data_IF_222473373909
#
_entry.id   IF_222473373909
#
_cell.length_a   1.000
_cell.length_b   1.000
_cell.length_c   1.000
_cell.angle_alpha   90.00
_cell.angle_beta   90.00
_cell.angle_gamma   90.00
#
_symmetry.space_group_name_H-M   'P 1'
#
loop_
_entity.id
_entity.type
_entity.pdbx_description
1 polymer ?
#
# COMPACT_ATOMS: atom_id res chain seq x y z
N UNK A 1 0.53 -7.64 1.29
CA UNK A 1 -0.26 -7.98 1.55
C UNK A 1 -1.66 -8.29 1.40
N UNK A 2 -2.18 -7.46 2.39
CA UNK A 2 -4.11 -6.85 2.39
C UNK A 2 -4.82 -7.33 0.53
N UNK A 3 -4.14 -7.08 -0.04
CA UNK A 3 -4.70 -6.58 -1.41
C UNK A 3 -4.69 -8.07 -2.32
N UNK A 4 -3.41 -8.76 -2.12
CA UNK A 4 -3.38 -10.17 -2.71
C UNK A 4 -4.03 -10.87 -2.12
N UNK A 5 -4.43 -11.21 -0.81
CA UNK A 5 -5.34 -11.45 -0.14
C UNK A 5 -7.19 -11.01 -0.28
N UNK A 6 -7.24 -10.53 -1.24
CA UNK A 6 -8.70 -9.52 -1.19
C UNK A 6 -8.81 -10.10 -2.36
N UNK A 7 -7.96 -10.08 -3.09
CA UNK A 7 -8.11 -10.17 -4.75
C UNK A 7 -8.24 -11.77 -4.60
N UNK A 8 -7.40 -12.66 -3.70
CA UNK A 8 -7.64 -14.45 -3.75
C UNK A 8 -9.44 -14.53 -3.03
N UNK A 9 -9.69 -13.91 -2.52
CA UNK A 9 -10.83 -14.01 -1.31
C UNK A 9 -11.98 -13.31 -2.38
N UNK A 10 -11.80 -12.28 -3.28
CA UNK A 10 -12.69 -11.38 -4.57
C UNK A 10 -13.06 -12.62 -5.43
N UNK A 11 -12.23 -13.13 -5.80
CA UNK A 11 -12.03 -14.44 -7.18
C UNK A 11 -13.25 -15.94 -6.39
N UNK A 12 -13.25 -15.77 -5.30
CA UNK A 12 -14.26 -17.12 -4.63
C UNK A 12 -15.67 -16.58 -4.17
N UNK A 13 -15.60 -14.96 -4.89
CA UNK A 13 -16.99 -15.02 -4.51
C UNK A 13 -17.83 -15.46 -5.39
N UNK A 14 -19.81 -15.75 -4.27
CA UNK A 14 -20.82 -16.42 -5.51
C UNK A 14 -20.69 -15.67 -6.90
N UNK A 15 -21.30 -15.87 -7.81
CA UNK A 15 -21.56 -15.21 -9.26
C UNK A 15 -23.07 -13.76 -8.78
N UNK A 16 -24.02 -14.34 -8.00
CA UNK A 16 -24.49 -13.20 -7.50
C UNK A 16 -23.46 -11.93 -6.90
N UNK A 17 -22.86 -11.93 -6.05
CA UNK A 17 -21.78 -11.23 -5.34
C UNK A 17 -21.34 -10.30 -6.25
N UNK A 18 -20.55 -11.02 -7.45
CA UNK A 18 -19.53 -10.43 -8.32
C UNK A 18 -20.18 -8.89 -9.35
N UNK A 19 -19.58 -7.50 -8.99
CA UNK A 19 -20.15 -6.90 -9.51
C UNK A 19 -20.15 -6.37 -10.93
N UNK A 20 -20.30 -6.02 -11.79
CA UNK A 20 -19.60 -5.39 -13.31
C UNK A 20 -18.43 -5.48 -13.64
N UNK A 21 -17.12 -5.16 -12.61
CA UNK A 21 -15.93 -4.18 -13.00
C UNK A 21 -15.27 -5.36 -12.17
N UNK A 22 -16.12 -6.70 -11.72
CA UNK A 22 -14.96 -7.49 -11.42
C UNK A 22 -14.12 -8.25 -12.09
N UNK A 23 -13.87 -8.82 -13.43
CA UNK A 23 -13.66 -8.85 -15.00
C UNK A 23 -11.93 -7.90 -14.77
N UNK A 24 -12.61 -6.88 -14.95
CA UNK A 24 -11.49 -5.35 -15.52
C UNK A 24 -10.39 -5.71 -13.73
N UNK A 25 -11.12 -5.54 -12.65
CA UNK A 25 -10.12 -5.22 -11.29
C UNK A 25 -9.33 -6.64 -11.35
N UNK A 26 -9.61 -8.07 -11.75
CA UNK A 26 -8.88 -9.55 -12.01
C UNK A 26 -7.96 -9.24 -12.94
N UNK A 27 -7.99 -8.41 -13.97
CA UNK A 27 -7.41 -8.73 -15.25
C UNK A 27 -6.14 -8.11 -15.40
N UNK A 28 -6.23 -6.54 -14.42
CA UNK A 28 -5.45 -5.88 -14.09
C UNK A 28 -4.38 -5.39 -12.63
N UNK A 29 -4.70 -6.87 -12.04
CA UNK A 29 -4.25 -7.07 -10.65
C UNK A 29 -3.06 -6.50 -10.41
N UNK A 30 -2.05 -6.06 -11.30
CA UNK A 30 -0.91 -5.20 -10.95
C UNK A 30 -1.16 -3.94 -10.99
N UNK A 31 -2.02 -3.31 -11.55
CA UNK A 31 -2.53 -1.95 -11.12
C UNK A 31 -3.53 -1.62 -9.84
N UNK A 32 -3.53 -3.12 -8.90
CA UNK A 32 -4.61 -2.68 -8.25
C UNK A 32 -3.40 -3.01 -6.70
N UNK A 33 -1.73 -3.88 -7.26
CA UNK A 33 -0.65 -4.01 -6.81
C UNK A 33 -0.12 -2.30 -6.19
N UNK A 34 0.00 -1.60 -7.40
CA UNK A 34 0.55 -0.53 -7.72
C UNK A 34 -0.10 0.79 -6.81
N UNK A 35 -1.15 0.54 -6.99
CA UNK A 35 -2.36 1.71 -6.16
C UNK A 35 -2.47 1.29 -4.64
N UNK A 36 -2.16 0.33 -4.22
CA UNK A 36 -2.30 -0.04 -2.60
C UNK A 36 -0.22 0.34 -2.10
N UNK A 37 0.40 0.75 -2.84
CA UNK A 37 1.70 0.92 -2.49
C UNK A 37 1.65 2.62 -2.45
N UNK A 38 0.96 3.30 -3.90
CA UNK A 38 0.96 4.35 -4.30
C UNK A 38 1.26 5.61 -2.64
N UNK A 39 0.42 5.49 -1.99
CA UNK A 39 0.49 6.71 -1.05
C UNK A 39 1.96 7.11 -0.31
N UNK A 40 2.46 5.38 -0.33
CA UNK A 40 3.75 5.34 0.71
C UNK A 40 5.15 6.06 -0.38
N UNK A 41 4.85 6.36 -2.11
CA UNK A 41 5.77 6.59 -2.77
C UNK A 41 6.73 7.41 -2.53
N UNK A 42 5.69 8.74 -2.42
CA UNK A 42 6.12 9.81 -2.38
C UNK A 42 7.38 9.60 -0.90
N UNK A 43 7.34 8.81 0.19
CA UNK A 43 8.32 8.64 1.37
C UNK A 43 9.51 7.64 0.98
N UNK A 44 9.17 6.89 0.37
CA UNK A 44 10.67 6.31 -0.89
C UNK A 44 11.36 7.13 -1.54
N UNK A 45 10.70 7.63 -2.68
CA UNK A 45 11.32 8.28 -3.64
C UNK A 45 12.26 9.96 -3.39
N UNK A 46 11.62 10.36 -1.93
CA UNK A 46 12.22 11.85 -1.69
C UNK A 46 12.92 12.12 -0.35
N UNK A 47 13.39 10.47 0.01
CA UNK A 47 14.86 10.46 0.93
C UNK A 47 15.89 11.43 0.78
N UNK A 48 16.18 11.41 0.00
CA UNK A 48 17.26 12.34 -0.42
C UNK A 48 17.25 13.95 -0.45
N UNK A 49 15.87 14.47 -0.13
CA UNK A 49 15.66 16.02 -0.36
C UNK A 49 15.06 16.12 0.81
N UNK A 50 14.95 15.44 2.06
CA UNK A 50 13.47 15.48 3.22
C UNK A 50 15.06 16.28 4.26
N UNK A 51 15.20 17.43 4.23
CA UNK A 51 16.38 17.81 5.49
C UNK A 51 15.30 18.81 5.61
N UNK A 52 13.98 19.20 5.43
CA UNK A 52 13.10 19.59 6.09
C UNK A 52 11.73 19.15 5.86
N UNK A 53 11.05 17.95 6.70
CA UNK A 53 10.10 17.11 6.53
C UNK A 53 8.73 17.61 7.04
N UNK A 54 8.84 19.09 6.23
CA UNK A 54 7.43 19.91 6.31
C UNK A 54 6.60 19.46 5.10
N UNK A 55 5.47 18.29 5.84
CA UNK A 55 4.41 17.90 4.22
C UNK A 55 4.80 16.97 3.57
N UNK A 56 5.15 15.87 3.29
CA UNK A 56 4.77 15.56 1.78
C UNK A 56 3.79 15.12 1.23
N UNK A 57 3.61 14.79 -0.07
CA UNK A 57 2.73 14.89 -0.43
C UNK A 57 1.91 12.98 -0.28
N UNK A 58 3.15 11.93 0.60
CA UNK A 58 2.77 10.85 1.73
C UNK A 58 1.94 11.28 2.61
N UNK A 59 2.12 12.25 3.32
CA UNK A 59 1.67 12.40 4.74
C UNK A 59 -0.04 13.10 4.27
N UNK A 60 0.05 13.92 3.16
CA UNK A 60 -1.56 14.57 2.74
C UNK A 60 -2.31 13.27 2.36
N UNK A 61 -1.50 12.14 1.57
CA UNK A 61 -2.36 10.79 1.21
C UNK A 61 -2.69 10.20 2.38
N UNK A 62 -2.09 9.96 3.60
CA UNK A 62 -2.46 9.08 4.62
C UNK A 62 -3.30 10.21 5.51
N UNK A 63 -2.94 11.36 5.78
CA UNK A 63 -3.73 12.26 6.62
C UNK A 63 -4.72 13.43 6.25
N UNK A 64 -4.29 13.93 5.40
CA UNK A 64 -5.68 14.91 4.89
C UNK A 64 -6.26 14.62 3.86
N UNK A 65 -7.42 14.50 3.97
CA UNK A 65 -8.69 14.61 2.75
C UNK A 65 -8.70 12.85 2.20
N UNK A 66 -8.50 12.37 3.37
CA UNK A 66 -8.30 10.49 2.23
C UNK A 66 -9.94 10.34 1.35
N UNK A 67 -10.62 10.66 2.15
CA UNK A 67 -12.24 10.27 1.80
C UNK A 67 -12.10 11.51 0.61
N UNK A 68 -11.92 12.39 0.90
CA UNK A 68 -12.30 13.32 -0.81
C UNK A 68 -11.68 12.79 -1.55
N UNK A 69 -10.39 12.49 -1.80
CA UNK A 69 -9.32 11.91 -2.48
C UNK A 69 -10.04 10.21 -3.38
N UNK A 70 -10.93 9.55 -2.98
CA UNK A 70 -11.33 8.76 -3.21
C UNK A 70 -12.66 9.44 -4.10
N UNK A 71 -13.24 9.95 -3.49
CA UNK A 71 -14.61 10.86 -4.28
C UNK A 71 -14.35 11.47 -5.49
N UNK A 72 -13.51 12.24 -5.63
CA UNK A 72 -12.49 12.84 -6.40
C UNK A 72 -11.78 11.67 -7.50
N UNK A 73 -11.82 10.97 -6.94
CA UNK A 73 -11.19 9.38 -7.84
C UNK A 73 -12.11 8.84 -8.83
N UNK A 74 -13.04 8.80 -7.92
CA UNK A 74 -14.55 8.17 -8.13
C UNK A 74 -15.12 9.09 -9.72
N UNK A 75 -15.16 10.18 -9.22
CA UNK A 75 -15.88 11.16 -10.25
C UNK A 75 -15.08 11.52 -11.81
N UNK A 76 -13.54 11.04 -11.30
CA UNK A 76 -12.67 10.83 -12.68
C UNK A 76 -12.51 9.81 -13.22
N UNK A 77 -13.09 9.17 -12.66
CA UNK A 77 -13.33 7.54 -13.54
C UNK A 77 -14.56 7.49 -14.33
N UNK A 78 -15.82 8.24 -13.63
CA UNK A 78 -16.93 8.62 -14.57
C UNK A 78 -16.74 9.36 -15.69
N UNK A 79 -16.04 10.47 -16.02
CA UNK A 79 -15.62 11.28 -16.92
C UNK A 79 -14.37 10.64 -17.53
N UNK A 80 -13.87 9.51 -17.44
CA UNK A 80 -12.94 8.44 -18.40
C UNK A 80 -13.95 8.20 -19.86
N UNK A 81 -13.60 8.88 -21.20
CA UNK A 81 -14.37 8.24 -22.21
C UNK A 81 -13.60 7.15 -22.44
N UNK A 82 -12.24 7.13 -22.81
CA UNK A 82 -11.44 6.08 -22.71
C UNK A 82 -11.67 4.95 -21.72
N UNK A 83 -12.03 3.24 -22.59
CA UNK A 83 -12.07 2.29 -22.11
C UNK A 83 -10.93 2.14 -21.78
N UNK A 84 -9.85 2.05 -22.10
CA UNK A 84 -8.49 0.74 -21.73
C UNK A 84 -7.51 1.86 -21.19
N UNK A 85 -8.12 3.37 -20.58
CA UNK A 85 -8.00 4.16 -19.25
C UNK A 85 -8.46 3.47 -18.46
N UNK A 86 -10.23 3.54 -18.56
CA UNK A 86 -10.32 3.02 -17.37
C UNK A 86 -10.35 1.42 -17.28
N UNK A 87 -9.84 0.67 -18.12
CA UNK A 87 -9.18 -0.60 -17.62
C UNK A 87 -7.68 -0.44 -16.62
N UNK A 88 -7.18 0.53 -16.49
CA UNK A 88 -5.98 0.62 -16.47
C UNK A 88 -6.51 1.27 -14.66
N UNK A 89 -7.14 2.90 -14.51
CA UNK A 89 -7.16 3.17 -13.39
C UNK A 89 -8.44 2.83 -12.38
N UNK A 90 -9.53 2.00 -12.64
CA UNK A 90 -10.05 1.81 -11.54
C UNK A 90 -9.93 0.50 -10.97
N UNK A 91 -8.79 -0.41 -11.27
CA UNK A 91 -7.79 -1.31 -10.77
C UNK A 91 -6.76 -0.25 -9.59
N UNK A 92 -6.31 0.51 -9.89
CA UNK A 92 -5.48 1.65 -9.50
C UNK A 92 -6.04 2.34 -8.21
N UNK A 93 -7.16 2.67 -8.49
CA UNK A 93 -8.49 3.09 -7.46
C UNK A 93 -8.34 2.16 -6.37
N UNK A 94 -8.64 1.11 -7.05
CA UNK A 94 -9.22 -0.24 -5.79
C UNK A 94 -7.79 -0.07 -4.99
N UNK A 95 -6.70 -0.01 -5.37
CA UNK A 95 -5.37 -0.61 -4.50
C UNK A 95 -5.26 0.54 -3.66
N UNK A 96 -5.79 1.91 -4.29
CA UNK A 96 -5.30 3.20 -2.90
C UNK A 96 -6.56 2.76 -2.08
N UNK A 97 -7.49 2.65 -2.40
CA UNK A 97 -8.79 2.19 -1.69
C UNK A 97 -8.17 1.33 -0.36
N UNK A 98 -7.12 0.36 -1.08
CA UNK A 98 -7.15 -0.88 -0.09
C UNK A 98 -6.04 -0.43 0.80
N UNK A 99 -5.07 0.50 0.43
CA UNK A 99 -4.18 0.95 1.31
C UNK A 99 -4.95 1.89 2.68
N UNK A 100 -5.79 2.25 2.10
CA UNK A 100 -6.58 3.43 3.01
C UNK A 100 -6.99 2.41 4.23
N UNK A 101 -8.02 1.68 3.58
CA UNK A 101 -8.93 0.89 4.54
C UNK A 101 -7.83 0.59 5.86
N UNK A 102 -6.74 -0.92 4.88
CA UNK A 102 -5.53 -1.17 5.46
C UNK A 102 -5.14 -0.23 7.14
N UNK A 103 -4.34 0.65 6.83
CA UNK A 103 -4.52 1.67 7.89
C UNK A 103 -5.01 1.65 8.73
N UNK A 104 -6.68 2.18 8.56
CA UNK A 104 -7.91 2.23 9.43
C UNK A 104 -7.91 1.06 10.20
N UNK A 105 -7.64 -0.14 9.69
CA UNK A 105 -7.69 -1.20 10.68
C UNK A 105 -6.53 -1.57 11.00
N UNK A 106 -5.15 -1.87 10.84
CA UNK A 106 -4.43 -2.02 11.11
C UNK A 106 -3.44 -0.84 12.15
N UNK A 107 -3.36 0.22 11.99
CA UNK A 107 -2.48 1.43 12.56
C UNK A 107 -2.94 1.03 13.82
N UNK A 108 -4.24 1.14 14.52
CA UNK A 108 -5.11 1.48 15.44
C UNK A 108 -4.28 -0.02 16.22
N UNK A 109 -4.31 -1.47 15.83
CA UNK A 109 -3.74 -2.38 16.47
C UNK A 109 -1.89 -2.43 17.16
N UNK A 110 -1.39 -1.63 15.94
CA UNK A 110 0.18 -1.39 15.76
C UNK A 110 0.05 -0.28 16.93
N UNK A 111 -0.78 0.73 17.06
CA UNK A 111 -0.57 1.70 17.89
C UNK A 111 -0.83 0.86 19.31
N UNK A 112 -1.88 0.38 19.71
CA UNK A 112 -2.08 -0.18 21.21
C UNK A 112 -0.91 -1.22 21.19
N UNK A 113 -0.04 -1.14 20.69
CA UNK A 113 1.11 -2.48 21.24
C UNK A 113 2.13 -1.42 21.05
N UNK A 114 2.68 -0.89 20.57
CA UNK A 114 3.85 0.25 20.57
C UNK A 114 3.74 1.73 20.72
N UNK A 115 1.97 1.95 20.63
CA UNK A 115 2.07 3.32 21.23
C UNK A 115 2.12 4.31 19.43
N UNK A 116 2.09 5.76 19.93
CA UNK A 116 1.63 6.35 19.20
C UNK A 116 2.54 6.67 17.92
N UNK A 117 2.19 6.30 16.55
CA UNK A 117 3.69 6.49 15.30
C UNK A 117 4.37 7.87 15.61
N UNK A 118 3.78 9.42 15.99
CA UNK A 118 4.80 10.54 16.08
C UNK A 118 5.91 10.37 17.06
N UNK A 119 5.47 9.68 18.19
CA UNK A 119 6.64 9.15 19.20
C UNK A 119 7.48 8.06 19.09
N UNK A 120 7.20 7.05 18.20
CA UNK A 120 7.65 5.08 18.45
C UNK A 120 7.59 4.85 17.06
N UNK A 121 8.09 5.69 16.07
CA UNK A 121 7.99 5.30 14.15
C UNK A 121 8.92 4.92 14.18
N UNK A 122 9.94 4.20 14.89
CA UNK A 122 11.36 3.39 14.85
C UNK A 122 10.26 1.90 15.02
N UNK A 123 9.82 1.52 16.62
CA UNK A 123 9.23 0.38 16.67
C UNK A 123 7.88 -0.08 16.34
N UNK A 124 7.15 1.50 15.59
CA UNK A 124 5.46 0.91 14.59
C UNK A 124 6.43 0.14 13.22
N UNK A 125 7.04 0.55 12.21
CA UNK A 125 7.88 -0.30 11.52
C UNK A 125 8.25 -1.20 11.93
N UNK A 126 9.09 -1.54 12.45
CA UNK A 126 9.57 -3.01 13.23
C UNK A 126 8.38 -3.82 13.70
N UNK A 127 7.55 -3.70 14.55
CA UNK A 127 5.63 -4.47 14.54
C UNK A 127 5.34 -4.72 13.48
N UNK A 128 5.56 -3.30 12.46
CA UNK A 128 4.50 -4.06 11.13
C UNK A 128 5.33 -4.68 10.17
N UNK A 129 6.84 -4.71 10.54
CA UNK A 129 7.29 -5.65 9.57
C UNK A 129 7.41 -7.28 10.36
N UNK A 130 7.19 -7.38 10.80
CA UNK A 130 7.66 -8.98 12.07
C UNK A 130 5.77 -9.42 11.47
N UNK A 131 4.64 -8.35 11.72
CA UNK A 131 3.63 -8.67 11.24
C UNK A 131 3.56 -9.21 10.08
N UNK A 132 3.87 -8.32 9.23
CA UNK A 132 4.15 -9.03 7.67
C UNK A 132 4.61 -10.17 7.40
N UNK A 133 5.62 -9.95 7.99
CA UNK A 133 6.62 -11.66 7.80
C UNK A 133 5.58 -12.43 8.26
N UNK A 134 5.19 -12.50 9.38
CA UNK A 134 4.10 -13.51 9.57
C UNK A 134 3.14 -13.79 9.12
N UNK A 135 2.36 -12.99 8.46
CA UNK A 135 1.22 -13.17 7.34
C UNK A 135 1.12 -13.95 6.13
N UNK A 136 2.67 -13.72 5.84
CA UNK A 136 3.32 -13.90 4.44
C UNK A 136 3.41 -15.34 4.48
N UNK A 137 3.84 -15.94 5.79
CA UNK A 137 4.51 -17.20 6.09
C UNK A 137 3.29 -18.02 6.19
N UNK A 138 2.25 -17.25 6.93
CA UNK A 138 1.07 -18.22 7.45
C UNK A 138 0.20 -18.41 5.87
N UNK A 139 -0.04 -17.57 4.85
CA UNK A 139 -0.84 -17.15 3.65
C UNK A 139 -0.11 -17.97 2.62
N UNK A 140 1.19 -18.01 2.32
CA UNK A 140 2.11 -18.34 1.21
C UNK A 140 2.54 -19.69 1.76
N UNK A 141 3.15 -19.89 2.59
CA UNK A 141 4.09 -21.13 3.05
C UNK A 141 5.37 -20.82 2.92
N UNK A 142 6.32 -19.27 2.62
CA UNK A 142 7.54 -18.98 2.32
C UNK A 142 7.61 -18.00 2.81
N UNK A 143 8.92 -18.31 3.08
CA UNK A 143 9.44 -16.69 3.25
C UNK A 143 9.33 -15.33 2.77
N UNK A 144 9.20 -14.16 3.49
CA UNK A 144 8.48 -12.87 2.26
C UNK A 144 9.81 -12.79 1.95
N UNK A 145 10.02 -12.20 0.39
CA UNK A 145 10.65 -11.12 -0.32
C UNK A 145 10.39 -10.30 -0.66
N UNK A 146 11.45 -9.27 -1.21
CA UNK A 146 10.69 -7.93 -1.93
C UNK A 146 10.70 -7.90 -3.38
N UNK A 147 10.92 -9.51 -3.51
CA UNK A 147 11.22 -9.57 -5.08
C UNK A 147 10.22 -10.10 -5.42
N UNK A 148 9.15 -10.55 -4.30
CA UNK A 148 7.32 -11.38 -4.51
C UNK A 148 6.40 -10.41 -5.28
N UNK A 149 6.56 -9.35 -5.16
CA UNK A 149 5.29 -8.13 -6.02
C UNK A 149 6.28 -7.04 -7.23
N UNK A 150 7.52 -7.46 -6.87
CA UNK A 150 8.27 -6.46 -7.79
C UNK A 150 8.29 -6.55 -9.08
N UNK A 151 7.88 -7.56 -9.52
CA UNK A 151 7.95 -7.82 -11.47
C UNK A 151 6.65 -7.32 -11.66
N UNK A 152 5.60 -7.50 -10.79
CA UNK A 152 4.00 -6.73 -11.05
C UNK A 152 4.08 -5.60 -10.98
N UNK A 153 4.56 -5.10 -9.87
CA UNK A 153 4.57 -3.39 -9.78
C UNK A 153 5.51 -2.60 -11.19
N UNK A 154 6.88 -3.45 -11.47
CA UNK A 154 7.21 -3.10 -12.74
C UNK A 154 6.69 -3.36 -14.08
N UNK A 155 5.50 -4.39 -14.28
CA UNK A 155 4.75 -4.44 -15.43
C UNK A 155 4.17 -3.04 -15.24
N UNK A 156 3.90 -1.93 -14.46
CA UNK A 156 2.85 -1.05 -14.86
C UNK A 156 3.59 0.06 -15.28
N UNK A 157 5.25 0.30 -15.41
CA UNK A 157 5.82 0.76 -15.98
C UNK A 157 5.62 0.62 -17.78
N UNK A 158 5.88 1.58 -18.35
CA UNK A 158 5.31 2.22 -19.81
C UNK A 158 6.89 1.40 -20.53
N UNK A 159 7.66 1.86 -19.87
CA UNK A 159 9.23 1.63 -20.40
C UNK A 159 10.00 1.37 -19.86
N UNK A 160 11.43 0.69 -20.42
CA UNK A 160 12.59 0.21 -19.94
C UNK A 160 13.18 1.90 -18.67
N UNK A 161 12.96 2.50 -19.09
CA UNK A 161 13.25 3.79 -17.92
C UNK A 161 12.29 3.57 -16.74
N UNK A 162 11.14 3.06 -16.59
CA UNK A 162 10.45 2.61 -15.58
C UNK A 162 9.10 3.66 -15.16
N UNK A 163 9.25 4.86 -16.37
CA UNK A 163 8.02 5.68 -16.57
C UNK A 163 6.61 5.23 -16.33
N UNK A 164 5.81 5.66 -15.25
CA UNK A 164 4.92 5.05 -14.84
C UNK A 164 3.91 5.16 -15.92
N UNK A 165 2.86 4.08 -16.01
CA UNK A 165 1.68 4.16 -17.25
C UNK A 165 0.98 5.43 -17.38
N UNK A 166 0.75 6.06 -18.03
CA UNK A 166 0.62 7.57 -18.75
C UNK A 166 -1.10 7.93 -17.74
N UNK A 167 -1.98 6.85 -18.40
CA UNK A 167 -3.04 6.74 -17.68
C UNK A 167 -2.92 6.78 -16.09
N UNK A 168 -2.57 6.34 -15.54
CA UNK A 168 -2.40 6.19 -13.94
C UNK A 168 -1.67 7.79 -13.65
N UNK A 169 -0.63 8.36 -14.59
CA UNK A 169 0.00 9.51 -14.02
C UNK A 169 -0.74 10.68 -13.97
N UNK A 170 -1.79 10.64 -14.94
CA UNK A 170 -2.69 11.51 -15.49
C UNK A 170 -3.73 11.55 -14.36
N UNK A 171 -4.36 10.38 -14.47
CA UNK A 171 -5.33 9.99 -13.44
C UNK A 171 -5.16 9.99 -11.66
N UNK A 172 -4.22 10.13 -11.34
CA UNK A 172 -3.43 10.25 -10.01
C UNK A 172 -3.19 11.64 -9.54
N UNK A 173 -2.08 12.31 -10.60
CA UNK A 173 -2.15 13.74 -10.38
C UNK A 173 -3.51 14.75 -10.62
N UNK A 174 -4.38 14.51 -11.24
CA UNK A 174 -5.49 15.14 -11.64
C UNK A 174 -6.44 15.13 -10.06
N UNK A 175 -6.75 13.53 -9.47
CA UNK A 175 -7.57 13.46 -8.51
C UNK A 175 -6.48 13.96 -7.26
N UNK A 176 -5.06 13.92 -7.28
CA UNK A 176 -4.73 15.03 -6.11
C UNK A 176 -4.91 16.46 -6.08
N UNK A 177 -4.93 16.97 -7.88
CA UNK A 177 -5.23 18.07 -7.48
C UNK A 177 -6.89 18.70 -7.21
N UNK A 178 -7.58 17.79 -7.24
CA UNK A 178 -9.00 18.29 -7.24
C UNK A 178 -9.38 17.64 -5.89
N UNK A 179 -8.73 17.29 -5.25
CA UNK A 179 -8.80 16.77 -4.20
C UNK A 179 -7.94 17.68 -2.43
N UNK A 180 -7.00 18.24 -3.14
CA UNK A 180 -6.10 18.78 -2.27
C UNK A 180 -5.86 20.01 -3.01
N UNK A 181 -6.65 21.26 -3.44
CA UNK A 181 -6.75 22.51 -4.13
C UNK A 181 -6.07 23.64 -3.55
N UNK A 182 -5.43 23.56 -2.61
CA UNK A 182 -4.55 24.19 -1.97
C UNK A 182 -2.90 23.84 -1.98
N UNK A 183 -3.08 22.36 -2.26
CA UNK A 183 -1.64 21.53 -2.28
C UNK A 183 -0.58 22.17 -3.47
N UNK A 184 -1.22 23.16 -4.61
CA UNK A 184 -0.58 23.65 -5.70
C UNK A 184 0.38 24.50 -5.14
N UNK A 185 0.06 25.75 -4.38
CA UNK A 185 0.93 27.12 -3.62
C UNK A 185 1.78 26.40 -2.98
N UNK A 186 1.76 25.57 -1.99
CA UNK A 186 2.56 25.10 -0.41
C UNK A 186 3.40 24.14 -0.69
N UNK A 187 3.30 23.24 -1.72
CA UNK A 187 4.15 21.85 -1.82
C UNK A 187 4.96 21.72 -3.08
N UNK A 188 6.04 20.76 -3.17
CA UNK A 188 6.51 20.36 -4.56
C UNK A 188 5.42 19.97 -5.58
N UNK A 189 5.53 19.75 -6.48
CA UNK A 189 5.03 19.56 -7.90
C UNK A 189 4.51 17.81 -7.65
N UNK A 190 3.40 17.64 -8.15
CA UNK A 190 2.86 16.35 -7.91
C UNK A 190 3.61 15.75 -9.40
N UNK A 191 4.24 14.68 -8.89
CA UNK A 191 4.46 13.58 -10.04
C UNK A 191 4.82 12.45 -9.75
N UNK A 192 3.88 11.47 -10.02
CA UNK A 192 3.77 10.14 -10.00
C UNK A 192 4.91 9.35 -10.69
N UNK A 193 5.02 10.12 -11.62
CA UNK A 193 6.12 9.27 -13.02
C UNK A 193 7.96 9.32 -11.94
N UNK A 194 7.82 10.38 -11.00
CA UNK A 194 9.53 10.47 -10.09
C UNK A 194 9.07 9.92 -8.91
N UNK A 195 8.11 9.43 -8.40
CA UNK A 195 7.97 8.96 -7.33
C UNK A 195 7.81 6.69 -7.61
N UNK A 196 7.22 6.84 -8.64
CA UNK A 196 7.57 5.62 -9.36
C UNK A 196 8.88 5.22 -9.50
N UNK A 197 9.40 5.94 -10.34
CA UNK A 197 11.22 5.58 -10.78
C UNK A 197 12.19 5.56 -9.24
N UNK A 198 11.77 6.23 -8.55
CA UNK A 198 12.20 6.83 -7.12
C UNK A 198 11.79 5.26 -6.26
N UNK A 199 10.54 4.68 -6.08
CA UNK A 199 10.02 3.71 -5.39
C UNK A 199 10.97 2.16 -6.20
N UNK A 200 10.74 1.93 -7.53
CA UNK A 200 11.74 0.66 -7.92
C UNK A 200 13.54 0.65 -8.04
N UNK A 201 13.46 2.32 -8.10
CA UNK A 201 15.38 2.03 -7.68
C UNK A 201 15.41 1.71 -6.02
N UNK A 202 14.70 2.29 -5.05
CA UNK A 202 14.72 1.84 -3.73
C UNK A 202 14.59 0.47 -3.79
N UNK A 203 13.42 -0.37 -4.05
CA UNK A 203 13.13 -1.79 -4.00
C UNK A 203 14.50 -2.23 -4.79
N UNK A 204 14.74 -2.05 -6.29
CA UNK A 204 15.51 -2.50 -6.79
C UNK A 204 17.53 -2.92 -5.57
N UNK A 205 17.36 -2.13 -4.80
CA UNK A 205 18.80 -1.72 -3.93
C UNK A 205 18.08 -2.32 -2.87
N UNK A 206 17.01 -2.43 -2.30
CA UNK A 206 17.41 -3.43 -1.29
C UNK A 206 17.16 -4.87 -1.62
N UNK A 207 16.50 -5.36 -2.80
CA UNK A 207 16.70 -6.91 -3.30
C UNK A 207 17.96 -7.64 -4.09
N UNK A 208 18.66 -6.41 -4.17
CA UNK A 208 19.87 -6.74 -4.44
C UNK A 208 21.01 -7.51 -3.33
N UNK A 209 21.42 -8.80 -3.87
CA UNK A 209 22.02 -10.02 -3.19
C UNK A 209 23.50 -9.44 -2.35
N UNK A 210 23.97 -8.50 -3.39
CA UNK A 210 25.18 -8.43 -2.71
C UNK A 210 25.23 -7.55 -1.45
N UNK A 211 26.11 -8.04 -0.38
CA UNK A 211 25.87 -7.82 0.98
C UNK A 211 26.21 -6.20 1.41
N UNK A 212 26.55 -5.24 0.90
CA UNK A 212 26.68 -3.67 0.95
C UNK A 212 25.37 -3.61 1.15
N UNK A 213 24.95 -3.58 -0.54
CA UNK A 213 23.72 -3.26 -0.64
C UNK A 213 22.50 -3.63 0.24
N UNK A 214 22.10 -4.95 0.46
CA UNK A 214 21.22 -5.40 1.58
C UNK A 214 21.92 -4.96 3.26
N UNK A 215 22.88 -4.57 3.69
CA UNK A 215 23.26 -3.94 4.52
C UNK A 215 22.64 -2.40 4.69
N UNK A 216 22.71 -1.59 3.19
CA UNK A 216 21.77 -0.56 3.50
C UNK A 216 20.33 -0.09 3.89
N UNK A 217 19.80 -1.54 3.07
CA UNK A 217 18.45 -1.55 3.03
C UNK A 217 17.94 -2.55 4.42
N UNK A 218 18.99 -3.05 5.01
CA UNK A 218 18.84 -3.03 6.56
C UNK A 218 18.91 -2.21 7.51
N UNK A 219 19.92 -1.02 7.33
CA UNK A 219 20.04 0.64 7.90
C UNK A 219 18.54 1.54 7.83
N UNK A 220 18.27 1.12 6.53
CA UNK A 220 17.76 2.03 6.39
C UNK A 220 15.81 1.34 6.53
N UNK A 221 16.15 0.10 7.61
CA UNK A 221 14.67 -0.45 8.17
C UNK A 221 13.91 -1.02 7.34
N UNK A 222 14.70 -1.57 5.73
CA UNK A 222 13.91 -1.74 4.70
C UNK A 222 14.03 -3.60 4.86
N UNK A 223 14.76 -4.38 5.47
CA UNK A 223 14.69 -5.88 5.73
C UNK A 223 13.23 -6.45 6.18
N UNK A 224 13.03 -7.18 5.46
CA UNK A 224 12.19 -8.13 6.63
C UNK A 224 13.38 -9.01 7.73
N UNK A 225 12.28 -9.08 8.58
CA UNK A 225 13.19 -10.54 9.21
C UNK A 225 12.39 -11.74 8.64
N UNK A 226 13.21 -13.03 8.62
CA UNK A 226 12.70 -14.35 8.18
C UNK A 226 12.26 -14.40 9.75
N UNK A 227 10.84 -15.55 9.33
CA UNK A 227 10.36 -16.17 10.72
C UNK A 227 10.93 -16.54 11.64
N UNK A 228 12.30 -17.42 11.07
CA UNK A 228 13.16 -18.67 12.10
C UNK A 228 14.06 -17.19 13.07
N UNK A 229 13.84 -16.13 12.46
CA UNK A 229 14.98 -15.04 13.29
C UNK A 229 14.08 -14.27 14.49
N UNK A 230 12.51 -14.34 14.26
CA UNK A 230 11.98 -13.54 15.68
C UNK A 230 11.92 -14.53 16.16
N UNK A 231 12.15 -13.72 17.54
CA UNK A 231 12.50 -14.26 19.12
C UNK A 231 10.50 -14.55 19.34
N UNK A 232 10.82 -15.28 20.30
CA UNK A 232 9.50 -15.58 21.04
C UNK A 232 8.46 -14.73 21.63
N UNK A 233 9.65 -13.95 22.38
CA UNK A 233 8.70 -12.60 22.66
C UNK A 233 8.10 -11.45 21.50
N UNK A 234 8.73 -11.04 20.68
CA UNK A 234 8.54 -10.11 19.62
C UNK A 234 7.56 -11.24 18.60
N UNK A 235 7.57 -12.65 18.49
CA UNK A 235 6.45 -13.43 18.06
C UNK A 235 5.10 -12.92 19.00
N UNK A 236 5.31 -13.09 19.88
CA UNK A 236 4.03 -12.97 21.06
C UNK A 236 3.67 -11.70 20.79
N UNK A 237 4.02 -10.79 21.71
CA UNK A 237 4.05 -9.63 21.30
C UNK A 237 3.02 -8.90 20.20
N UNK A 238 3.88 -9.07 18.85
CA UNK A 238 3.54 -8.37 17.45
C UNK A 238 2.56 -9.35 16.61
N UNK A 239 2.48 -10.53 17.26
CA UNK A 239 1.79 -11.26 16.55
C UNK A 239 0.52 -12.06 16.96
N UNK A 240 0.85 -13.14 17.89
CA UNK A 240 0.25 -14.13 18.66
C UNK A 240 -1.09 -13.79 20.09
N UNK A 241 -0.25 -12.52 20.91
CA UNK A 241 -1.25 -11.85 21.62
C UNK A 241 -0.89 -10.69 21.61
N UNK A 242 -1.27 -10.21 20.71
CA UNK A 242 -1.38 -8.69 20.07
C UNK A 242 -2.52 -8.04 21.00
N UNK A 243 -2.15 -6.98 21.16
CA UNK A 243 -3.39 -5.71 21.86
C UNK A 243 -4.16 -5.39 21.28
N UNK A 244 -5.71 -5.01 21.33
CA UNK A 244 -6.02 -4.70 20.22
C UNK A 244 -6.80 -3.22 21.07
N UNK A 245 -7.22 -2.29 20.32
CA UNK A 245 -8.19 -1.16 20.92
C UNK A 245 -8.92 -1.19 21.56
N UNK A 246 -8.98 -0.85 22.78
CA UNK A 246 -9.79 -1.41 24.18
C UNK A 246 -9.57 -2.68 24.74
N UNK A 247 -8.38 -2.81 24.69
CA UNK A 247 -7.91 -3.86 25.67
C UNK A 247 -7.82 -5.15 25.80
N UNK A 248 -8.55 -5.71 24.48
CA UNK A 248 -8.70 -7.47 24.10
C UNK A 248 -7.06 -7.27 23.36
N UNK A 249 -7.46 -8.94 23.35
CA UNK A 249 -6.18 -9.76 23.09
C UNK A 249 -6.43 -10.60 22.47
N UNK A 250 -5.41 -10.56 21.13
CA UNK A 250 -5.88 -11.69 20.23
C UNK A 250 -4.51 -11.90 19.03
N UNK A 251 -4.82 -12.55 18.23
CA UNK A 251 -4.00 -12.50 17.31
C UNK A 251 -4.03 -11.90 16.10
N UNK A 252 -2.89 -11.14 15.34
CA UNK A 252 -2.65 -10.38 14.52
C UNK A 252 -3.81 -10.78 13.03
N UNK A 253 -3.92 -11.97 12.82
CA UNK A 253 -4.46 -12.83 11.56
C UNK A 253 -5.76 -12.13 11.59
N UNK A 254 -6.44 -12.01 12.93
CA UNK A 254 -8.18 -11.55 13.19
C UNK A 254 -8.19 -10.24 12.66
N UNK A 255 -6.99 -9.02 12.96
CA UNK A 255 -6.85 -7.68 12.19
C UNK A 255 -6.91 -7.75 10.80
N UNK A 256 -5.73 -8.69 9.83
CA UNK A 256 -5.50 -8.78 9.00
C UNK A 256 -6.99 -9.54 8.31
N UNK A 257 -7.38 -10.15 8.51
CA UNK A 257 -8.69 -10.63 8.00
C UNK A 257 -9.71 -9.90 8.42
N UNK A 258 -9.62 -9.13 8.93
CA UNK A 258 -10.90 -7.85 9.37
C UNK A 258 -10.53 -6.94 8.40
N UNK A 259 -9.02 -6.23 8.14
CA UNK A 259 -8.87 -5.59 6.94
C UNK A 259 -9.33 -6.13 5.54
N UNK A 260 -9.40 -7.36 5.14
CA UNK A 260 -9.21 -8.23 3.95
C UNK A 260 -10.57 -7.99 3.38
N UNK A 261 -11.63 -8.23 4.88
CA UNK A 261 -13.26 -8.50 4.47
C UNK A 261 -13.39 -6.75 4.26
N UNK A 262 -13.07 -5.64 4.62
CA UNK A 262 -13.63 -4.71 5.06
C UNK A 262 -13.22 -3.99 3.30
N UNK A 263 -12.15 -4.23 2.54
CA UNK A 263 -11.64 -4.02 1.23
C UNK A 263 -12.54 -4.30 0.69
N UNK A 264 -13.27 -5.73 0.89
CA UNK A 264 -13.77 -6.65 0.03
C UNK A 264 -15.31 -6.20 -0.78
N UNK A 265 -15.85 -4.97 0.93
CA UNK A 265 -16.54 -4.51 0.79
C UNK A 265 -16.78 -2.95 0.53
N UNK A 266 -15.55 -2.58 0.50
CA UNK A 266 -15.77 -1.42 0.32
C UNK A 266 -15.60 -1.40 -0.96
N UNK A 267 -14.78 -2.38 -1.48
CA UNK A 267 -14.96 -2.70 -3.64
C UNK A 267 -16.10 -2.82 -4.27
N UNK A 268 -17.34 -3.77 -2.88
CA UNK A 268 -18.56 -3.83 -3.81
C UNK A 268 -19.72 -2.64 -3.82
N UNK A 269 -18.73 -1.43 -2.90
CA UNK A 269 -19.33 -0.35 -2.70
C UNK A 269 -19.12 1.08 -3.89
N UNK A 270 -18.09 0.78 -4.21
CA UNK A 270 -17.27 1.89 -4.53
C UNK A 270 -18.14 1.83 -6.25
N UNK A 271 -19.24 1.54 -6.53
CA UNK A 271 -19.57 1.26 -7.75
C UNK A 271 -21.18 1.26 -8.08
N UNK A 272 -21.55 1.53 -6.45
CA UNK A 272 -23.00 1.39 -6.51
C UNK A 272 -23.43 3.26 -6.98
#
# INVERSE_FOLDING_TARGET
>A
MVVGRAIDKFKNLPEKDKHKYFSTILGNNHFVLLGAVGPDYPYLSELKNNILKLHSWADRMHYENTGGFVIEGIKNLQNLKDKEEFRVCLPWLCGYVTHLITDTVIHPVVNAIVGPYIFNSTEHRHCEMIQDSFIFKEIKKVEISYTEYTHLIKMCSEDDRGNINPAIDSFWTRTLEMSHPDGKDKFRYINPDDWHQGFLSKIELASNPIPIFRHMGEEANLAYKMTGSITDHERSTYTTDVSFPGGKKGNFINAFEMAVDKVIEVWGRLFE
#
